data_IF_284576415335
#
_entry.id   IF_284576415335
#
_cell.length_a   1.000
_cell.length_b   1.000
_cell.length_c   1.000
_cell.angle_alpha   90.00
_cell.angle_beta   90.00
_cell.angle_gamma   90.00
#
_symmetry.space_group_name_H-M   'P 1'
#
loop_
_entity.id
_entity.type
_entity.pdbx_description
1 polymer ?
#
# COMPACT_ATOMS: atom_id res chain seq x y z
N UNK A 1 -22.56 -2.32 59.93
CA UNK A 1 -21.38 -1.66 59.33
C UNK A 1 -20.53 -2.88 58.19
N UNK A 2 -20.79 -3.67 57.93
CA UNK A 2 -20.31 -4.47 57.93
C UNK A 2 -20.87 -5.23 56.10
N UNK A 3 -21.97 -5.50 55.80
CA UNK A 3 -22.27 -5.50 54.44
C UNK A 3 -22.48 -4.42 53.40
N UNK A 4 -22.61 -3.33 53.52
CA UNK A 4 -22.80 -1.91 52.30
C UNK A 4 -21.12 -1.79 52.10
N UNK A 5 -20.49 -2.01 53.25
CA UNK A 5 -18.75 -1.83 52.53
C UNK A 5 -18.19 -3.09 51.83
N UNK A 6 -18.77 -4.36 52.03
CA UNK A 6 -18.45 -5.58 51.24
C UNK A 6 -18.76 -5.38 49.85
N UNK A 7 -20.46 -4.65 49.74
CA UNK A 7 -20.37 -4.92 47.94
C UNK A 7 -20.24 -3.37 47.80
N UNK A 8 -19.51 -2.51 48.31
CA UNK A 8 -18.59 -1.56 47.63
C UNK A 8 -17.56 -2.12 47.12
N UNK A 9 -16.43 -2.68 48.17
CA UNK A 9 -15.66 -3.81 47.84
C UNK A 9 -15.66 -4.47 46.44
N UNK A 10 -16.62 -5.12 46.30
CA UNK A 10 -17.41 -6.20 45.37
C UNK A 10 -17.53 -5.28 44.18
N UNK A 11 -17.91 -4.27 43.64
CA UNK A 11 -18.55 -3.45 43.41
C UNK A 11 -16.95 -3.37 42.37
N UNK A 12 -16.19 -2.45 43.08
CA UNK A 12 -14.91 -2.41 42.81
C UNK A 12 -13.87 -2.82 42.00
N UNK A 13 -13.97 -4.68 42.94
CA UNK A 13 -13.26 -5.75 42.20
C UNK A 13 -13.48 -5.68 40.82
N UNK A 14 -15.10 -6.18 40.69
CA UNK A 14 -15.62 -6.11 38.90
C UNK A 14 -15.33 -5.32 38.47
N UNK A 15 -15.23 -3.87 38.37
CA UNK A 15 -14.84 -3.42 37.81
C UNK A 15 -13.33 -2.70 37.37
N UNK A 16 -12.57 -3.25 37.91
CA UNK A 16 -11.13 -3.45 38.37
C UNK A 16 -10.82 -4.33 36.94
N UNK A 17 -11.35 -5.24 36.40
CA UNK A 17 -11.69 -6.07 35.40
C UNK A 17 -11.81 -6.20 34.30
N UNK A 18 -12.29 -4.66 34.08
CA UNK A 18 -12.89 -4.40 32.41
C UNK A 18 -11.60 -3.51 31.84
N UNK A 19 -10.55 -3.08 32.54
CA UNK A 19 -9.34 -2.27 32.47
C UNK A 19 -8.48 -2.73 31.17
N UNK A 20 -8.54 -4.38 31.23
CA UNK A 20 -6.98 -4.96 30.07
C UNK A 20 -8.23 -5.71 28.98
N UNK A 21 -9.18 -5.00 28.16
CA UNK A 21 -9.08 -5.13 27.08
C UNK A 21 -8.41 -4.76 25.99
N UNK A 22 -7.71 -5.14 25.20
CA UNK A 22 -7.02 -4.60 24.16
C UNK A 22 -7.88 -3.95 23.32
N UNK A 23 -8.73 -2.80 22.54
CA UNK A 23 -9.46 -2.87 21.63
C UNK A 23 -9.02 -3.78 20.43
N UNK A 24 -9.90 -4.43 20.27
CA UNK A 24 -10.10 -5.09 19.17
C UNK A 24 -11.03 -4.34 18.26
N UNK A 25 -10.18 -3.35 17.84
CA UNK A 25 -10.90 -2.58 16.63
C UNK A 25 -11.52 -3.64 15.68
N UNK A 26 -12.97 -3.39 15.96
CA UNK A 26 -14.19 -4.46 15.18
C UNK A 26 -13.51 -4.08 13.65
N UNK A 27 -12.72 -5.13 13.07
CA UNK A 27 -12.27 -5.34 11.37
C UNK A 27 -13.43 -5.65 11.05
N UNK A 28 -14.54 -4.19 10.88
CA UNK A 28 -15.80 -3.75 9.82
C UNK A 28 -14.57 -4.36 8.47
N UNK A 29 -15.34 -5.25 7.44
CA UNK A 29 -14.75 -5.29 6.26
C UNK A 29 -14.25 -4.25 5.74
N UNK A 30 -12.89 -3.79 5.99
CA UNK A 30 -12.41 -2.19 6.02
C UNK A 30 -12.40 -3.01 4.37
N UNK A 31 -13.76 -2.01 3.34
CA UNK A 31 -13.08 -2.03 1.70
C UNK A 31 -12.52 -1.16 1.54
N UNK A 32 -11.76 -2.17 0.39
CA UNK A 32 -9.94 -1.40 -0.24
C UNK A 32 -10.73 -0.95 -1.46
N UNK A 33 -10.75 0.42 -1.54
CA UNK A 33 -11.69 1.06 -2.66
C UNK A 33 -9.76 1.20 -3.82
N UNK A 34 -9.89 0.39 -4.96
CA UNK A 34 -8.80 0.69 -6.15
C UNK A 34 -9.17 1.65 -7.27
N UNK A 35 -8.36 3.09 -7.02
CA UNK A 35 -8.62 3.90 -8.33
C UNK A 35 -7.37 3.88 -9.55
N UNK A 36 -7.54 4.07 -10.41
CA UNK A 36 -6.11 4.35 -11.22
C UNK A 36 -6.48 5.68 -12.07
N UNK A 37 -4.64 6.19 -12.19
CA UNK A 37 -4.66 7.67 -13.29
C UNK A 37 -3.78 7.26 -13.83
N UNK A 38 -3.85 7.73 -14.73
CA UNK A 38 -2.89 8.11 -16.34
C UNK A 38 -2.55 9.31 -15.75
N UNK A 39 -1.06 9.26 -15.32
CA UNK A 39 -0.19 10.21 -15.07
C UNK A 39 0.81 10.49 -16.03
N UNK A 40 1.39 9.83 -16.83
CA UNK A 40 2.31 10.56 -18.23
C UNK A 40 1.77 9.53 -19.12
N UNK A 41 2.15 10.42 -20.02
CA UNK A 41 2.23 10.00 -21.92
C UNK A 41 3.39 10.21 -22.83
N UNK A 42 4.24 9.32 -23.04
CA UNK A 42 5.62 8.96 -23.75
C UNK A 42 5.67 8.51 -24.71
N UNK A 43 5.13 9.11 -25.98
CA UNK A 43 5.28 8.62 -27.61
C UNK A 43 3.89 7.82 -27.36
N UNK A 44 3.99 6.20 -27.54
CA UNK A 44 3.13 5.67 -27.63
C UNK A 44 2.64 4.82 -26.39
N UNK A 45 3.55 5.22 -24.92
CA UNK A 45 3.21 4.41 -23.49
C UNK A 45 2.28 5.26 -23.23
N UNK A 46 1.32 5.09 -22.69
CA UNK A 46 0.51 5.22 -21.57
C UNK A 46 1.00 4.55 -20.01
N UNK A 47 0.98 5.85 -19.36
CA UNK A 47 1.85 5.16 -17.70
C UNK A 47 0.51 5.98 -16.80
N UNK A 48 0.29 4.84 -16.22
CA UNK A 48 -0.85 4.90 -14.97
C UNK A 48 -0.14 4.45 -13.80
N UNK A 49 -1.09 4.60 -12.58
CA UNK A 49 -0.93 4.70 -11.42
C UNK A 49 -1.68 4.13 -10.51
N UNK A 50 -1.72 3.04 -9.87
CA UNK A 50 -2.78 2.30 -9.43
C UNK A 50 -2.93 2.92 -7.56
N UNK A 51 -3.60 3.42 -7.03
CA UNK A 51 -4.07 4.40 -5.84
C UNK A 51 -4.47 2.82 -4.83
N UNK A 52 -4.50 2.52 -3.57
CA UNK A 52 -5.69 1.22 -2.67
C UNK A 52 -5.35 2.32 -1.56
N UNK A 53 -6.38 2.64 -1.27
CA UNK A 53 -6.98 3.06 0.09
C UNK A 53 -7.98 2.75 0.77
N UNK A 54 -8.72 3.26 1.87
CA UNK A 54 -10.05 2.71 2.75
C UNK A 54 -11.35 3.25 2.00
N UNK A 55 -12.78 3.01 1.62
CA UNK A 55 -13.63 3.31 1.06
C UNK A 55 -14.52 4.60 2.23
N UNK A 56 -14.28 3.97 3.01
CA UNK A 56 -14.54 5.18 3.85
C UNK A 56 -14.14 5.84 4.83
N UNK A 57 -13.26 6.71 4.29
CA UNK A 57 -12.32 7.56 4.78
C UNK A 57 -12.29 9.29 4.80
N UNK A 58 -12.21 9.92 5.49
CA UNK A 58 -11.76 11.42 5.47
C UNK A 58 -10.51 11.66 4.33
N UNK A 59 -10.77 12.08 3.14
CA UNK A 59 -10.18 12.53 2.13
C UNK A 59 -9.38 13.68 2.72
N UNK A 60 -9.21 14.52 3.87
CA UNK A 60 -8.69 15.82 4.31
C UNK A 60 -7.91 15.92 5.44
N UNK A 61 -7.72 14.12 6.18
CA UNK A 61 -7.03 13.83 7.09
C UNK A 61 -5.37 13.33 6.09
N UNK A 62 -3.98 14.00 6.37
CA UNK A 62 -2.95 13.40 5.49
C UNK A 62 -2.51 12.38 6.05
N UNK A 63 -1.98 11.38 5.21
CA UNK A 63 -1.92 10.30 5.29
C UNK A 63 -0.14 9.89 4.58
N UNK A 64 0.52 9.23 5.62
CA UNK A 64 1.57 8.28 4.96
C UNK A 64 1.50 7.92 3.30
N UNK A 65 2.47 8.32 2.24
CA UNK A 65 2.12 7.20 0.96
C UNK A 65 3.07 6.38 0.96
N UNK A 66 2.28 5.00 0.54
CA UNK A 66 3.75 4.01 0.23
C UNK A 66 3.70 3.58 -1.55
N UNK A 67 4.94 4.39 -1.87
CA UNK A 67 4.48 4.31 -3.53
C UNK A 67 5.39 3.27 -3.25
N UNK A 68 5.39 1.96 -4.45
CA UNK A 68 5.27 0.76 -5.18
C UNK A 68 6.12 0.83 -6.44
N UNK A 69 7.15 0.45 -6.74
CA UNK A 69 7.15 0.38 -7.99
C UNK A 69 7.64 -1.25 -8.24
N UNK A 70 7.16 -1.87 -9.13
CA UNK A 70 7.33 -3.17 -9.58
C UNK A 70 9.10 -3.68 -10.20
N UNK A 71 9.60 -4.66 -9.85
CA UNK A 71 10.48 -5.14 -9.99
C UNK A 71 10.80 -5.70 -11.46
N UNK A 72 11.77 -6.69 -12.07
CA UNK A 72 12.18 -7.37 -13.08
C UNK A 72 13.11 -6.33 -14.21
N UNK A 73 13.94 -5.98 -13.74
CA UNK A 73 15.27 -5.28 -14.27
C UNK A 73 14.86 -4.54 -15.43
N UNK A 74 14.18 -3.74 -15.32
CA UNK A 74 13.53 -2.63 -16.81
C UNK A 74 13.36 -3.31 -18.01
N UNK A 75 12.56 -4.58 -17.91
CA UNK A 75 12.73 -5.20 -18.71
C UNK A 75 11.14 -5.81 -18.99
N UNK A 76 10.42 -5.84 -17.39
CA UNK A 76 8.80 -7.12 -17.43
C UNK A 76 8.50 -6.08 -16.46
N UNK A 77 7.37 -6.58 -15.90
CA UNK A 77 7.05 -6.68 -14.71
C UNK A 77 5.35 -5.92 -14.76
N UNK A 78 4.35 -5.28 -14.03
CA UNK A 78 3.04 -4.87 -14.09
C UNK A 78 3.03 -3.75 -12.65
N UNK A 79 2.29 -3.22 -12.73
CA UNK A 79 1.93 -2.57 -11.29
C UNK A 79 0.89 -3.16 -10.65
N UNK A 80 -0.19 -3.38 -11.52
CA UNK A 80 -1.40 -4.51 -11.02
C UNK A 80 -1.20 -5.87 -11.23
N UNK A 81 -0.07 -6.50 -10.62
CA UNK A 81 0.38 -8.06 -11.17
C UNK A 81 -0.44 -8.55 -9.34
N UNK A 82 -1.32 -9.61 -9.99
CA UNK A 82 -2.37 -10.23 -8.81
C UNK A 82 -1.42 -10.32 -7.69
N UNK A 83 -0.10 -10.95 -7.81
CA UNK A 83 0.78 -11.37 -6.20
C UNK A 83 0.58 -9.81 -5.53
N UNK A 84 0.63 -8.91 -6.04
CA UNK A 84 1.18 -7.74 -4.88
C UNK A 84 0.06 -7.24 -4.20
N UNK A 85 -1.42 -7.65 -4.91
CA UNK A 85 -2.89 -6.88 -4.07
C UNK A 85 -3.15 -7.01 -2.82
N UNK A 86 -2.65 -8.30 -2.38
CA UNK A 86 -2.95 -8.44 -1.36
C UNK A 86 -2.07 -7.70 -0.07
N UNK A 87 -0.97 -7.49 -0.59
CA UNK A 87 0.27 -6.61 0.15
C UNK A 87 -0.40 -5.05 0.15
N UNK A 88 -0.64 -4.75 -0.99
CA UNK A 88 -1.31 -3.40 -0.99
C UNK A 88 -2.87 -2.77 -0.07
N UNK A 89 -3.48 -4.05 -0.24
CA UNK A 89 -4.91 -3.97 0.93
C UNK A 89 -4.19 -4.18 2.58
N UNK A 90 -3.11 -4.83 2.51
CA UNK A 90 -2.23 -5.02 3.65
C UNK A 90 -2.36 -3.54 4.51
N UNK A 91 -1.27 -3.05 3.69
CA UNK A 91 -0.80 -1.58 3.97
C UNK A 91 -2.33 -0.82 4.05
N UNK A 92 -3.03 -1.05 2.78
CA UNK A 92 -3.91 0.72 2.98
C UNK A 92 -5.02 -0.12 4.18
N UNK A 93 -5.20 -1.23 4.82
CA UNK A 93 -6.14 -1.42 6.17
C UNK A 93 -5.04 -0.93 7.41
N UNK A 94 -3.79 -0.67 7.27
CA UNK A 94 -2.36 0.09 8.38
C UNK A 94 -2.89 1.50 7.94
N UNK A 95 -3.63 2.14 7.29
CA UNK A 95 -3.63 3.39 6.96
C UNK A 95 -2.73 4.25 6.07
N UNK A 96 -1.77 3.33 5.25
CA UNK A 96 -1.23 3.82 4.63
C UNK A 96 -2.11 4.61 2.73
N UNK A 97 -2.06 5.38 2.23
CA UNK A 97 -2.31 5.51 0.92
C UNK A 97 -1.42 4.85 0.30
N UNK A 98 -1.42 3.57 -0.46
CA UNK A 98 -0.46 2.80 -1.42
C UNK A 98 -1.29 3.06 -3.02
N UNK A 99 0.18 3.66 -3.50
CA UNK A 99 0.13 3.70 -4.85
C UNK A 99 1.06 3.17 -5.56
N UNK A 100 0.67 2.07 -6.34
CA UNK A 100 1.92 1.48 -6.91
C UNK A 100 1.59 2.08 -9.02
N UNK A 101 3.00 2.19 -9.29
CA UNK A 101 2.70 3.33 -10.73
C UNK A 101 3.48 2.27 -11.73
N UNK A 102 3.01 2.08 -12.54
CA UNK A 102 3.47 2.02 -14.38
C UNK A 102 5.29 2.93 -14.09
N UNK A 103 5.90 1.95 -15.21
CA UNK A 103 7.20 2.51 -15.74
C UNK A 103 7.50 2.46 -17.00
N UNK A 104 8.28 2.80 -18.17
CA UNK A 104 8.43 2.40 -19.27
C UNK A 104 9.73 0.75 -19.32
N UNK A 105 9.23 -0.10 -19.36
CA UNK A 105 10.25 -1.75 -19.44
C UNK A 105 11.03 -1.78 -20.78
N UNK A 106 11.92 -0.41 -21.11
CA UNK A 106 12.33 -0.38 -22.38
C UNK A 106 14.15 -1.41 -22.62
N UNK A 107 14.60 -1.63 -21.37
CA UNK A 107 15.78 -1.85 -21.59
C UNK A 107 15.59 -3.43 -22.49
N UNK A 108 14.23 -4.48 -22.89
CA UNK A 108 14.63 -5.60 -23.65
C UNK A 108 15.03 -4.82 -25.37
N UNK A 109 14.19 -3.36 -25.94
CA UNK A 109 14.42 -2.63 -27.02
C UNK A 109 15.46 -2.76 -27.15
N UNK A 110 16.46 -1.82 -26.07
CA UNK A 110 17.44 -0.79 -26.18
C UNK A 110 18.71 -2.04 -26.36
N UNK A 111 18.60 -3.36 -25.56
CA UNK A 111 19.37 -4.34 -25.60
C UNK A 111 19.47 -5.14 -26.63
N UNK A 112 18.16 -4.85 -27.52
CA UNK A 112 18.39 -5.35 -28.84
C UNK A 112 19.30 -4.65 -29.34
N UNK A 113 19.75 -3.40 -29.41
CA UNK A 113 20.35 -2.24 -30.19
C UNK A 113 21.68 -2.69 -29.66
N UNK A 114 22.47 -2.57 -28.49
CA UNK A 114 23.45 -2.38 -28.01
C UNK A 114 24.03 -3.85 -27.74
N UNK A 115 25.65 -3.58 -27.79
CA UNK A 115 26.19 -5.11 -27.37
C UNK A 115 25.73 -4.90 -25.69
N UNK A 116 25.85 -6.34 -25.34
CA UNK A 116 25.52 -6.96 -23.94
C UNK A 116 26.71 -6.56 -22.88
N UNK A 117 27.08 -5.39 -22.52
CA UNK A 117 28.00 -5.11 -22.00
C UNK A 117 27.58 -4.18 -21.03
N UNK A 118 28.50 -3.78 -19.64
CA UNK A 118 27.99 -3.00 -18.59
C UNK A 118 27.74 -1.55 -19.56
N UNK A 119 28.82 -1.29 -20.36
CA UNK A 119 28.69 0.17 -21.01
C UNK A 119 27.10 0.40 -21.96
N UNK A 120 27.02 -0.83 -22.65
CA UNK A 120 25.60 -0.69 -23.54
C UNK A 120 24.14 -0.77 -22.37
N UNK A 121 24.56 -1.68 -21.60
CA UNK A 121 23.41 -1.10 -20.35
C UNK A 121 23.31 -0.17 -19.92
N UNK A 122 24.53 0.84 -19.34
CA UNK A 122 24.25 2.25 -18.83
C UNK A 122 23.48 3.08 -19.96
N UNK A 123 23.95 2.89 -21.36
CA UNK A 123 23.54 4.20 -21.82
C UNK A 123 21.98 3.79 -22.29
N UNK A 124 21.88 2.57 -22.48
CA UNK A 124 20.79 2.28 -22.57
C UNK A 124 19.30 2.74 -21.52
N UNK A 125 19.99 2.80 -20.87
CA UNK A 125 19.32 3.62 -19.55
C UNK A 125 18.93 4.95 -19.09
N UNK A 126 20.26 5.66 -19.78
CA UNK A 126 20.26 6.97 -20.10
C UNK A 126 19.36 7.41 -21.12
N UNK A 127 19.59 6.68 -22.27
CA UNK A 127 18.39 7.29 -23.24
C UNK A 127 17.12 6.91 -23.11
N UNK A 128 16.85 6.01 -22.02
CA UNK A 128 15.47 5.64 -22.29
C UNK A 128 14.47 6.44 -21.88
#
# INVERSE_FOLDING_TARGET
>A
MKRLEVYLVLVLLISGLAGCMPSSEKGGLLDIQKESFIYAIKGSDTLRLDTYNQAKEDHKQRKPVFLFVFGGGFKTGNRAAQEYIPFFEYLAKQGFVVTSIDYRTILNDALAKEEPTLVGFATALQQS
#
